data_IF_429960638614
#
_entry.id   IF_429960638614
#
_cell.length_a   1.000
_cell.length_b   1.000
_cell.length_c   1.000
_cell.angle_alpha   90.00
_cell.angle_beta   90.00
_cell.angle_gamma   90.00
#
_symmetry.space_group_name_H-M   'P 1'
#
loop_
_entity.id
_entity.type
_entity.pdbx_description
1 polymer ?
#
# COMPACT_ATOMS: atom_id res chain seq x y z
N UNK A 1 22.44 20.66 34.16
CA UNK A 1 23.10 22.04 32.99
C UNK A 1 21.27 21.69 31.83
N UNK A 2 21.13 20.57 31.34
CA UNK A 2 19.79 20.53 30.40
C UNK A 2 18.66 20.87 31.33
N UNK A 3 18.75 20.09 32.27
CA UNK A 3 17.12 20.43 33.70
C UNK A 3 16.89 21.65 33.90
N UNK A 4 18.51 22.82 34.11
CA UNK A 4 17.88 23.84 34.30
C UNK A 4 17.67 25.18 33.05
N UNK A 5 17.95 24.54 32.01
CA UNK A 5 17.27 25.09 30.56
C UNK A 5 16.12 24.55 30.65
N UNK A 6 15.72 23.67 30.51
CA UNK A 6 14.29 23.15 30.49
C UNK A 6 13.15 24.10 31.54
N UNK A 7 14.11 23.60 32.58
CA UNK A 7 13.16 24.78 33.59
C UNK A 7 13.08 25.97 33.41
N UNK A 8 13.86 26.72 33.12
CA UNK A 8 13.68 28.21 33.02
C UNK A 8 12.66 28.13 31.56
N UNK A 9 12.54 27.67 30.56
CA UNK A 9 12.00 27.41 29.49
C UNK A 9 10.65 27.63 29.85
N UNK A 10 10.28 26.63 30.52
CA UNK A 10 8.61 25.95 31.18
C UNK A 10 8.11 26.74 32.01
N UNK A 11 9.22 27.67 33.05
CA UNK A 11 8.47 29.19 33.87
C UNK A 11 8.27 29.99 33.05
N UNK A 12 9.10 30.02 32.18
CA UNK A 12 8.72 31.05 31.00
C UNK A 12 7.27 31.23 30.43
N UNK A 13 7.05 29.63 30.24
CA UNK A 13 5.56 29.43 29.79
C UNK A 13 4.33 29.41 30.22
N UNK A 14 4.81 29.35 31.98
CA UNK A 14 3.84 29.10 32.60
C UNK A 14 3.83 31.09 33.01
N UNK A 15 4.65 32.05 32.91
CA UNK A 15 4.75 33.23 33.05
C UNK A 15 3.77 33.70 32.26
N UNK A 16 3.76 33.26 30.26
CA UNK A 16 2.99 33.56 29.22
C UNK A 16 1.80 33.48 29.69
N UNK A 17 1.26 32.03 29.97
CA UNK A 17 -0.27 31.83 30.49
C UNK A 17 -0.82 32.10 31.49
N UNK A 18 0.04 32.44 32.46
CA UNK A 18 -0.31 33.34 33.96
C UNK A 18 -1.38 34.81 33.31
N UNK A 19 -0.49 35.33 32.53
CA UNK A 19 0.07 36.74 32.11
C UNK A 19 -1.30 36.73 31.21
N UNK A 20 -2.10 36.17 30.39
CA UNK A 20 -3.16 35.78 29.24
C UNK A 20 -4.41 35.44 30.09
N UNK A 21 -4.33 34.76 31.27
CA UNK A 21 -5.85 34.39 31.46
C UNK A 21 -5.74 35.41 32.97
N UNK A 22 -5.02 36.43 33.15
CA UNK A 22 -5.30 37.50 33.81
C UNK A 22 -5.75 38.89 33.12
N UNK A 23 -6.02 38.84 31.91
CA UNK A 23 -5.91 40.33 31.15
C UNK A 23 -6.49 40.35 30.41
N UNK A 24 -8.31 40.64 30.79
CA UNK A 24 -9.65 40.67 30.19
C UNK A 24 -9.62 42.18 29.76
N UNK A 25 -8.89 42.33 28.63
CA UNK A 25 -9.18 43.51 27.14
C UNK A 25 -8.88 43.56 25.75
N UNK A 26 -9.67 44.05 25.13
CA UNK A 26 -10.03 43.96 24.01
C UNK A 26 -8.93 43.75 22.84
N UNK A 27 -7.78 43.69 22.63
CA UNK A 27 -6.21 43.74 21.81
C UNK A 27 -5.68 43.10 22.42
N UNK A 28 -5.33 41.88 22.84
CA UNK A 28 -3.44 40.93 22.68
C UNK A 28 -3.45 39.83 22.21
N UNK A 29 -4.71 39.69 21.34
CA UNK A 29 -4.77 37.98 21.27
C UNK A 29 -3.30 37.58 20.17
N UNK A 30 -3.41 38.58 19.35
CA UNK A 30 -2.44 38.43 17.88
C UNK A 30 -0.73 38.06 18.84
N UNK A 31 -0.51 39.23 19.28
CA UNK A 31 0.85 39.22 20.07
C UNK A 31 0.95 37.88 21.22
N UNK A 32 -0.12 37.47 22.08
CA UNK A 32 0.38 36.60 22.83
C UNK A 32 0.37 35.38 22.37
N UNK A 33 -0.37 34.86 21.26
CA UNK A 33 -0.45 34.17 20.15
C UNK A 33 1.01 33.63 19.92
N UNK A 34 1.53 34.77 19.16
CA UNK A 34 2.94 34.68 18.70
C UNK A 34 3.92 34.52 19.76
N UNK A 35 3.94 34.83 20.60
CA UNK A 35 5.37 34.67 21.83
C UNK A 35 5.37 33.79 22.23
N UNK A 36 3.93 33.01 22.94
CA UNK A 36 3.55 31.75 22.83
C UNK A 36 4.24 30.54 21.84
N UNK A 37 3.47 30.66 20.75
CA UNK A 37 4.39 29.97 19.93
C UNK A 37 5.66 30.08 19.46
N UNK A 38 6.29 31.48 19.72
CA UNK A 38 8.11 31.22 19.42
C UNK A 38 8.28 30.43 20.63
N UNK A 39 8.19 30.33 21.92
CA UNK A 39 8.63 29.68 23.01
C UNK A 39 8.20 28.25 22.75
N UNK A 40 7.18 27.86 22.17
CA UNK A 40 6.92 26.52 21.98
C UNK A 40 7.84 25.65 20.55
N UNK A 41 8.24 26.51 20.08
CA UNK A 41 9.41 26.33 18.95
C UNK A 41 10.76 26.22 19.12
N UNK A 42 10.86 27.02 20.12
CA UNK A 42 12.53 26.91 20.72
C UNK A 42 12.35 25.66 22.26
N UNK A 43 11.58 25.89 22.19
CA UNK A 43 11.71 24.09 23.24
C UNK A 43 11.20 23.45 22.75
N UNK A 44 10.69 22.88 21.18
CA UNK A 44 10.46 21.89 20.19
C UNK A 44 12.48 21.62 19.85
N UNK A 45 12.75 23.12 19.56
CA UNK A 45 14.29 23.03 18.79
C UNK A 45 14.97 22.32 19.68
N UNK A 46 15.02 22.79 20.95
CA UNK A 46 16.19 22.19 21.84
C UNK A 46 15.90 20.67 22.26
N UNK A 47 14.59 20.07 22.56
CA UNK A 47 14.12 18.96 22.53
C UNK A 47 14.60 17.97 21.09
N UNK A 48 15.19 18.81 20.45
CA UNK A 48 15.27 17.94 18.59
C UNK A 48 16.98 17.87 18.90
N UNK A 49 17.40 18.34 19.84
CA UNK A 49 18.98 18.06 19.82
C UNK A 49 20.06 17.62 21.19
N UNK A 50 18.38 16.66 21.57
CA UNK A 50 18.85 15.75 22.78
C UNK A 50 18.95 14.45 22.22
N UNK A 51 19.75 13.68 23.29
CA UNK A 51 19.82 12.42 22.96
C UNK A 51 18.71 11.44 23.67
N UNK A 52 18.29 10.33 23.60
CA UNK A 52 17.17 9.65 24.27
C UNK A 52 17.54 9.84 25.65
N UNK A 53 18.74 9.60 26.50
CA UNK A 53 19.01 9.32 27.85
C UNK A 53 18.74 10.96 28.17
N UNK A 54 19.34 11.95 27.82
CA UNK A 54 19.14 13.26 28.39
C UNK A 54 17.64 13.85 28.19
N UNK A 55 16.94 13.31 27.15
CA UNK A 55 15.23 13.64 27.69
C UNK A 55 14.75 12.82 28.53
N UNK A 56 14.94 11.43 28.90
CA UNK A 56 14.73 10.41 30.12
C UNK A 56 15.14 10.76 31.25
N UNK A 57 16.22 11.61 31.23
CA UNK A 57 17.07 12.22 32.84
C UNK A 57 16.20 13.57 33.25
N UNK A 58 15.80 14.40 32.28
CA UNK A 58 15.27 15.48 32.31
C UNK A 58 13.16 15.24 32.36
N UNK A 59 12.68 14.35 31.92
CA UNK A 59 11.12 13.94 32.57
C UNK A 59 10.90 12.97 33.54
N UNK A 60 12.18 12.61 34.30
CA UNK A 60 12.57 11.83 35.30
C UNK A 60 12.54 12.81 36.37
N UNK A 61 13.21 14.02 36.07
CA UNK A 61 13.57 14.73 37.11
C UNK A 61 12.24 16.21 37.28
N UNK A 62 11.74 16.08 36.44
CA UNK A 62 10.17 16.95 36.03
C UNK A 62 9.56 16.57 36.94
N UNK A 63 8.67 17.60 38.11
CA UNK A 63 7.33 17.39 38.49
C UNK A 63 6.19 16.84 37.39
N UNK A 64 5.33 15.46 37.99
CA UNK A 64 4.53 14.59 36.83
C UNK A 64 3.89 15.96 35.68
N UNK A 65 3.18 16.78 36.53
CA UNK A 65 2.64 17.92 35.84
C UNK A 65 3.73 18.76 35.04
N UNK A 66 4.76 18.63 35.03
CA UNK A 66 5.84 19.26 34.13
C UNK A 66 6.25 18.28 33.13
N UNK A 67 6.62 17.48 33.19
CA UNK A 67 6.61 16.25 32.36
C UNK A 67 5.53 16.00 31.14
N UNK A 68 4.25 15.94 31.61
CA UNK A 68 3.05 15.73 30.83
C UNK A 68 3.24 17.48 29.78
N UNK A 69 3.00 18.22 30.05
CA UNK A 69 3.28 19.78 29.50
C UNK A 69 4.94 19.53 28.72
N UNK A 70 5.64 18.59 28.72
CA UNK A 70 6.97 18.91 28.11
C UNK A 70 6.33 17.62 27.07
N UNK A 71 6.31 16.51 27.27
CA UNK A 71 6.00 15.31 26.64
C UNK A 71 5.78 15.52 25.35
N UNK A 72 4.33 16.65 24.74
CA UNK A 72 4.11 16.75 23.29
C UNK A 72 5.43 17.22 22.45
N UNK A 73 6.40 18.00 23.07
CA UNK A 73 7.57 18.42 22.64
C UNK A 73 8.47 17.59 21.98
N UNK A 74 8.57 16.17 22.66
CA UNK A 74 9.34 15.41 22.68
C UNK A 74 9.38 14.84 20.91
N UNK A 75 10.14 14.50 20.18
CA UNK A 75 10.06 14.25 18.59
C UNK A 75 9.63 12.98 18.59
N UNK A 76 8.38 13.00 18.07
CA UNK A 76 7.90 11.73 17.33
C UNK A 76 8.61 10.71 17.04
N UNK A 77 10.30 10.46 16.11
CA UNK A 77 10.70 9.90 16.16
C UNK A 77 11.24 9.06 17.09
N UNK A 78 11.54 9.73 18.42
CA UNK A 78 12.07 9.74 19.21
C UNK A 78 11.37 9.12 21.26
N UNK A 79 10.03 9.45 20.77
CA UNK A 79 9.12 9.43 21.74
C UNK A 79 9.15 8.34 22.04
N UNK A 80 9.02 7.01 21.71
CA UNK A 80 8.71 5.65 22.02
C UNK A 80 10.00 5.28 22.69
N UNK A 81 11.35 5.87 22.48
CA UNK A 81 12.81 5.30 22.81
C UNK A 81 12.76 5.74 23.81
N UNK A 82 11.74 7.04 24.42
CA UNK A 82 12.14 7.69 25.58
C UNK A 82 11.25 6.87 26.79
N UNK A 83 9.80 6.89 26.23
CA UNK A 83 9.46 5.96 26.90
C UNK A 83 9.15 4.39 27.38
N UNK A 84 10.13 3.68 26.46
CA UNK A 84 10.85 2.60 26.75
C UNK A 84 12.24 2.42 27.74
N UNK A 85 12.56 3.81 27.79
CA UNK A 85 13.90 3.65 29.06
C UNK A 85 12.92 4.46 30.49
N UNK A 86 11.91 5.36 30.33
CA UNK A 86 11.31 6.11 31.52
C UNK A 86 10.60 4.50 32.96
N UNK A 87 10.59 4.99 33.68
CA UNK A 87 9.99 4.65 34.57
C UNK A 87 8.44 4.71 34.67
N UNK A 88 8.09 2.87 35.03
CA UNK A 88 6.39 2.75 34.87
C UNK A 88 5.48 3.98 35.12
N UNK A 89 5.78 4.79 36.40
CA UNK A 89 4.75 5.02 36.91
C UNK A 89 4.41 6.35 36.38
N UNK A 90 5.41 7.33 35.62
CA UNK A 90 5.78 8.29 34.33
C UNK A 90 5.24 7.98 33.05
N UNK A 91 5.54 6.54 32.77
CA UNK A 91 5.42 6.52 31.73
C UNK A 91 3.43 6.36 31.35
N UNK A 92 3.07 5.59 32.37
CA UNK A 92 1.62 5.24 32.40
C UNK A 92 0.77 6.62 32.27
N UNK A 93 1.20 8.01 33.36
CA UNK A 93 0.98 8.93 33.59
C UNK A 93 1.07 9.77 31.91
N UNK A 94 2.08 9.49 31.64
CA UNK A 94 2.50 10.50 29.97
C UNK A 94 1.46 9.45 28.89
N UNK A 95 0.87 8.32 28.72
CA UNK A 95 0.30 7.73 28.54
C UNK A 95 -0.84 8.01 27.95
N UNK A 96 -1.74 8.45 29.35
CA UNK A 96 -2.68 9.17 29.40
C UNK A 96 -2.99 10.31 29.30
N UNK A 97 -1.82 11.10 29.64
CA UNK A 97 -2.06 12.50 29.23
C UNK A 97 -1.73 12.69 27.33
N UNK A 98 -1.40 11.90 26.38
CA UNK A 98 -0.72 11.78 25.23
C UNK A 98 -1.65 11.84 24.09
N UNK A 99 -3.09 11.72 24.77
CA UNK A 99 -4.07 11.07 23.52
C UNK A 99 -3.39 10.41 22.21
N UNK A 100 -3.60 9.91 21.40
CA UNK A 100 -3.35 8.83 20.12
C UNK A 100 -1.95 9.31 19.43
N UNK A 101 -1.05 9.79 19.99
CA UNK A 101 -0.23 10.39 19.35
C UNK A 101 1.09 9.41 18.92
N UNK A 102 1.04 8.34 19.68
CA UNK A 102 2.27 7.38 19.63
C UNK A 102 1.58 6.25 18.83
N UNK A 103 2.74 6.25 17.59
CA UNK A 103 2.58 5.39 16.77
C UNK A 103 2.77 4.01 17.63
N UNK A 104 1.95 3.33 16.71
CA UNK A 104 1.41 2.02 17.82
C UNK A 104 2.42 1.11 17.46
N UNK A 105 3.36 1.10 18.41
CA UNK A 105 4.55 0.41 18.83
C UNK A 105 3.73 -0.47 19.71
N UNK A 106 3.82 -2.07 19.46
CA UNK A 106 3.64 -2.92 19.66
C UNK A 106 4.47 -4.08 20.01
N UNK A 107 5.30 -4.31 21.22
CA UNK A 107 6.06 -5.80 21.72
C UNK A 107 5.19 -6.22 22.46
N UNK A 108 4.76 -7.37 22.33
CA UNK A 108 3.86 -8.47 22.78
C UNK A 108 4.84 -9.79 23.11
N UNK A 109 4.84 -10.26 24.17
CA UNK A 109 5.53 -11.62 24.77
C UNK A 109 3.70 -12.51 24.35
N UNK A 110 3.90 -13.73 23.87
CA UNK A 110 3.16 -14.42 23.84
C UNK A 110 3.38 -15.85 24.77
N UNK A 111 3.08 -16.48 25.55
CA UNK A 111 3.34 -17.68 27.03
C UNK A 111 2.24 -18.49 26.68
N UNK A 112 2.85 -19.85 26.56
CA UNK A 112 1.36 -21.00 26.98
C UNK A 112 1.30 -20.72 28.24
N UNK A 113 0.38 -20.70 28.96
CA UNK A 113 -1.18 -20.93 30.03
C UNK A 113 -1.95 -21.17 29.85
N UNK A 114 -1.80 -22.40 30.41
CA UNK A 114 -3.04 -23.89 30.85
C UNK A 114 -3.75 -24.07 29.43
N UNK A 115 -2.77 -24.59 28.55
CA UNK A 115 -3.04 -24.86 27.26
C UNK A 115 -3.52 -24.17 26.19
N UNK A 116 -3.42 -22.42 26.19
CA UNK A 116 -3.64 -21.40 25.50
C UNK A 116 -2.18 -20.73 25.79
N UNK A 117 -2.38 -19.71 24.60
CA UNK A 117 -1.44 -18.99 24.59
C UNK A 117 -1.57 -17.45 24.92
N UNK A 118 -1.33 -16.86 25.77
CA UNK A 118 -1.71 -15.40 26.37
C UNK A 118 -0.79 -14.26 25.96
N UNK A 119 -1.15 -13.04 25.56
CA UNK A 119 -0.37 -12.59 25.45
C UNK A 119 -0.60 -11.29 26.45
N UNK A 120 0.31 -10.90 26.35
CA UNK A 120 1.35 -9.98 27.79
C UNK A 120 1.72 -8.58 26.55
N UNK A 121 1.55 -7.19 26.74
CA UNK A 121 2.34 -6.11 26.28
C UNK A 121 3.90 -6.32 26.77
N UNK A 122 4.79 -5.68 26.40
CA UNK A 122 5.94 -5.43 27.06
C UNK A 122 6.05 -4.17 26.70
N UNK A 123 5.84 -3.03 27.88
CA UNK A 123 6.46 -1.63 28.34
C UNK A 123 7.49 -1.02 28.80
N UNK A 124 7.91 -2.01 29.32
CA UNK A 124 9.62 -1.75 29.73
C UNK A 124 10.03 -2.69 30.15
N UNK A 125 11.65 -2.65 30.14
CA UNK A 125 12.88 -3.81 30.52
C UNK A 125 12.87 -4.38 31.66
N UNK A 126 11.43 -4.76 32.68
CA UNK A 126 11.68 -5.57 33.37
C UNK A 126 10.24 -6.39 33.05
N UNK A 127 9.65 -6.24 32.24
CA UNK A 127 8.52 -6.75 31.60
C UNK A 127 8.78 -8.67 31.41
N UNK A 128 10.37 -8.61 30.48
CA UNK A 128 11.01 -9.60 29.99
C UNK A 128 11.11 -10.54 31.46
N UNK A 129 11.92 -10.28 32.48
CA UNK A 129 12.02 -11.10 33.89
C UNK A 129 10.98 -12.07 34.05
N UNK A 130 11.42 -13.31 33.92
CA UNK A 130 10.83 -14.52 34.30
C UNK A 130 9.79 -14.92 33.23
N UNK A 131 9.81 -14.38 32.42
CA UNK A 131 8.96 -15.23 31.40
C UNK A 131 9.03 -16.33 30.61
N UNK A 132 8.39 -17.00 30.46
CA UNK A 132 8.51 -17.99 28.91
C UNK A 132 8.03 -18.05 27.86
N UNK A 133 8.38 -17.18 27.14
CA UNK A 133 7.70 -16.91 25.79
C UNK A 133 7.59 -17.66 24.83
N UNK A 134 6.67 -18.38 24.53
CA UNK A 134 6.76 -19.48 22.80
C UNK A 134 6.93 -18.23 21.51
N UNK A 135 6.67 -17.01 21.60
CA UNK A 135 6.84 -16.21 20.19
C UNK A 135 6.38 -14.65 21.32
N UNK A 136 7.45 -14.30 20.60
CA UNK A 136 7.50 -12.28 20.61
C UNK A 136 7.17 -11.68 19.27
N UNK A 137 6.91 -10.81 19.35
CA UNK A 137 6.10 -10.25 18.23
C UNK A 137 6.29 -8.72 18.40
N UNK A 138 7.15 -8.12 17.18
CA UNK A 138 7.72 -6.64 17.44
C UNK A 138 7.10 -6.32 16.26
N UNK A 139 6.49 -5.45 16.55
CA UNK A 139 5.77 -3.99 15.50
C UNK A 139 6.03 -2.79 15.98
N UNK A 140 6.31 -2.66 14.48
CA UNK A 140 7.47 -1.47 14.53
C UNK A 140 8.39 -0.80 15.92
N UNK A 141 9.15 -1.87 16.30
CA UNK A 141 10.08 -1.87 17.36
C UNK A 141 10.88 -0.66 16.83
N UNK A 142 11.15 0.33 17.98
CA UNK A 142 12.34 1.13 17.88
C UNK A 142 13.92 0.19 17.86
N UNK A 143 14.81 0.81 17.31
CA UNK A 143 16.23 0.58 17.56
C UNK A 143 16.48 0.50 19.35
N UNK A 144 16.40 0.73 19.88
CA UNK A 144 16.57 0.59 21.60
C UNK A 144 15.51 -0.71 21.70
N UNK A 145 14.33 -0.70 21.59
CA UNK A 145 13.84 -2.05 21.85
C UNK A 145 14.03 -3.30 21.13
N UNK A 146 14.51 -3.35 19.78
CA UNK A 146 15.27 -4.22 19.45
C UNK A 146 16.68 -4.89 19.76
N UNK A 147 17.51 -3.86 20.66
CA UNK A 147 18.58 -4.03 20.95
C UNK A 147 18.88 -4.21 22.08
N UNK A 148 17.83 -4.07 23.00
CA UNK A 148 17.73 -4.29 24.68
C UNK A 148 16.82 -5.72 24.69
N UNK A 149 15.80 -6.23 23.77
CA UNK A 149 15.36 -7.54 23.82
C UNK A 149 17.01 -8.75 23.02
N UNK A 150 17.37 -7.99 22.15
CA UNK A 150 18.54 -8.83 21.39
C UNK A 150 19.66 -9.38 22.64
N UNK A 151 20.04 -8.31 23.37
CA UNK A 151 21.27 -8.37 24.53
C UNK A 151 20.06 -8.95 25.46
N UNK A 152 19.48 -9.50 25.56
CA UNK A 152 18.56 -10.36 26.94
C UNK A 152 18.61 -11.58 26.48
N UNK A 153 18.39 -12.04 25.02
CA UNK A 153 18.10 -13.05 24.57
C UNK A 153 19.56 -13.41 24.22
N UNK A 154 20.53 -12.79 23.63
CA UNK A 154 21.89 -12.81 22.99
C UNK A 154 21.56 -13.29 21.68
N UNK A 155 20.98 -11.80 20.97
CA UNK A 155 20.44 -12.55 19.47
C UNK A 155 21.07 -11.16 18.84
N UNK A 156 21.19 -10.88 17.51
CA UNK A 156 20.98 -9.91 16.77
C UNK A 156 19.22 -9.67 16.05
N UNK A 157 18.81 -8.61 16.32
CA UNK A 157 17.22 -8.20 16.47
C UNK A 157 17.34 -7.24 15.05
N UNK A 158 17.54 -7.94 13.34
CA UNK A 158 17.88 -6.14 12.50
C UNK A 158 16.47 -5.61 12.73
N UNK A 159 16.87 -4.47 11.27
CA UNK A 159 15.23 -3.78 10.82
C UNK A 159 14.71 -4.97 9.70
N UNK A 160 13.49 -5.08 9.75
CA UNK A 160 13.04 -6.03 8.48
C UNK A 160 13.12 -5.37 7.37
N UNK A 161 12.82 -3.69 6.99
CA UNK A 161 12.95 -3.25 5.98
C UNK A 161 14.76 -3.14 5.45
N UNK A 162 15.75 -3.27 6.04
CA UNK A 162 16.87 -3.39 5.74
C UNK A 162 17.57 -4.66 5.11
N UNK A 163 16.77 -5.61 5.00
CA UNK A 163 17.47 -6.93 4.20
C UNK A 163 16.56 -6.77 3.36
N UNK A 164 16.20 -6.05 2.07
CA UNK A 164 16.16 -6.46 0.63
C UNK A 164 16.65 -7.19 -0.17
N UNK A 165 17.69 -7.60 -0.56
CA UNK A 165 18.26 -8.59 -0.97
C UNK A 165 17.55 -9.63 -1.24
N UNK A 166 17.87 -10.26 -2.74
CA UNK A 166 17.02 -10.73 -3.28
C UNK A 166 18.32 -12.59 -3.19
N UNK A 167 19.13 -12.48 -3.03
CA UNK A 167 19.96 -13.73 -2.07
C UNK A 167 19.69 -14.59 -1.21
N UNK A 168 19.49 -16.00 -1.75
CA UNK A 168 18.62 -16.96 -0.80
C UNK A 168 19.80 -16.95 0.55
N UNK A 169 21.00 -16.86 0.12
CA UNK A 169 21.51 -17.28 1.55
C UNK A 169 21.78 -16.14 2.31
N UNK A 170 21.10 -14.65 2.10
CA UNK A 170 20.83 -13.72 3.15
C UNK A 170 19.80 -13.58 3.96
N UNK A 171 18.52 -13.84 3.25
CA UNK A 171 17.56 -14.15 3.57
C UNK A 171 17.15 -15.35 4.16
N UNK A 172 17.84 -16.42 4.50
CA UNK A 172 17.31 -17.95 5.30
C UNK A 172 19.09 -18.28 5.85
N UNK A 173 19.48 -18.14 6.55
CA UNK A 173 20.55 -18.86 7.06
C UNK A 173 20.38 -18.83 8.90
N UNK A 174 21.81 -20.12 9.37
CA UNK A 174 21.63 -20.39 10.77
C UNK A 174 22.74 -19.84 11.19
N UNK A 175 23.04 -18.92 12.10
CA UNK A 175 23.73 -18.09 13.38
C UNK A 175 24.74 -19.36 13.47
N UNK A 176 26.12 -19.24 13.97
CA UNK A 176 26.82 -19.79 14.81
C UNK A 176 26.52 -20.23 16.09
N UNK A 177 25.40 -18.84 16.41
CA UNK A 177 25.32 -19.46 17.91
C UNK A 177 23.60 -19.96 17.60
N UNK A 178 23.40 -20.77 16.67
CA UNK A 178 22.20 -21.63 16.02
C UNK A 178 20.66 -20.97 15.56
N UNK A 179 20.88 -19.85 16.16
CA UNK A 179 19.51 -19.16 15.61
C UNK A 179 18.98 -19.43 13.95
N UNK A 180 18.22 -19.29 14.00
CA UNK A 180 17.61 -19.56 12.74
C UNK A 180 16.76 -18.40 12.05
N UNK A 181 17.46 -17.21 10.87
CA UNK A 181 16.70 -16.17 10.60
C UNK A 181 15.82 -16.74 9.30
N UNK A 182 15.14 -15.95 9.05
CA UNK A 182 14.05 -15.99 7.58
C UNK A 182 13.68 -14.93 7.35
N UNK A 183 13.80 -14.46 6.44
CA UNK A 183 13.42 -13.12 5.68
C UNK A 183 11.83 -13.30 4.72
N UNK A 184 10.99 -12.61 5.03
CA UNK A 184 9.61 -13.18 3.85
C UNK A 184 8.61 -12.01 4.02
N UNK A 185 8.57 -11.92 2.54
CA UNK A 185 7.06 -11.05 2.40
C UNK A 185 6.22 -11.31 2.79
N UNK A 186 4.97 -10.91 3.35
CA UNK A 186 3.58 -10.86 3.55
C UNK A 186 2.87 -9.59 3.10
N UNK A 187 1.48 -10.34 2.49
CA UNK A 187 0.59 -9.82 1.06
C UNK A 187 -0.39 -8.61 2.10
N UNK A 188 0.39 -7.37 2.01
CA UNK A 188 -1.25 -6.54 2.77
C UNK A 188 -2.03 -6.05 1.76
N UNK A 189 -3.01 -6.25 1.66
CA UNK A 189 -4.30 -6.00 0.41
C UNK A 189 -5.38 -5.17 1.50
N UNK A 190 -5.43 -3.79 1.17
CA UNK A 190 -6.07 -2.98 1.56
C UNK A 190 -7.00 -1.63 0.52
N UNK A 191 -8.24 -1.60 0.31
CA UNK A 191 -8.64 -0.77 -0.16
C UNK A 191 -8.19 -1.00 -1.49
N UNK A 192 -8.22 -1.70 -2.47
CA UNK A 192 -7.24 -1.56 -4.07
C UNK A 192 -6.05 -1.27 -3.97
N UNK A 193 -5.08 -0.82 -2.60
CA UNK A 193 -3.64 -0.80 -2.72
C UNK A 193 -3.02 -2.47 -1.99
N UNK A 194 -2.47 -2.62 -2.59
CA UNK A 194 -1.90 -4.02 -2.34
C UNK A 194 -0.05 -3.78 -2.23
N UNK A 195 0.89 -4.20 -0.87
CA UNK A 195 1.76 -4.17 -0.59
C UNK A 195 2.38 -5.36 -0.42
N UNK A 196 3.69 -5.48 -0.71
CA UNK A 196 4.55 -6.55 0.17
C UNK A 196 5.30 -6.17 0.77
N UNK A 197 5.00 -6.63 2.94
CA UNK A 197 5.72 -6.26 3.63
C UNK A 197 6.44 -7.11 3.96
N UNK A 198 7.94 -6.75 4.39
CA UNK A 198 8.91 -7.24 4.70
C UNK A 198 8.54 -7.84 6.69
N UNK A 199 8.76 -9.23 6.85
CA UNK A 199 9.14 -9.87 8.22
C UNK A 199 10.31 -10.43 8.21
N UNK A 200 11.02 -10.77 9.17
CA UNK A 200 11.92 -11.03 10.07
C UNK A 200 11.20 -11.68 10.94
N UNK A 201 11.86 -13.18 10.99
CA UNK A 201 11.38 -14.44 11.65
C UNK A 201 12.59 -14.75 12.47
N UNK A 202 13.32 -14.85 13.71
CA UNK A 202 14.48 -15.87 14.08
C UNK A 202 13.54 -16.68 15.21
N UNK A 203 14.24 -18.08 14.98
CA UNK A 203 13.95 -18.90 16.06
C UNK A 203 14.83 -19.51 16.70
N UNK A 204 15.28 -18.99 17.97
CA UNK A 204 15.99 -19.55 18.71
C UNK A 204 15.25 -20.26 20.20
N UNK A 205 15.84 -20.89 20.43
CA UNK A 205 16.12 -21.34 21.89
C UNK A 205 14.00 -21.76 22.54
N UNK A 206 13.61 -22.39 20.90
CA UNK A 206 12.03 -23.13 20.96
C UNK A 206 11.17 -21.58 21.04
N UNK A 207 11.71 -20.24 20.84
CA UNK A 207 11.05 -19.06 20.78
C UNK A 207 11.23 -18.27 19.49
N UNK A 208 9.72 -17.81 18.81
CA UNK A 208 9.93 -17.55 17.86
C UNK A 208 9.46 -15.59 17.94
N UNK A 209 10.31 -15.15 17.24
CA UNK A 209 10.50 -13.89 17.10
C UNK A 209 9.85 -13.41 16.17
N UNK A 210 9.40 -12.44 15.90
CA UNK A 210 8.49 -11.73 14.44
C UNK A 210 9.00 -10.51 14.51
N UNK A 211 9.65 -9.91 13.34
CA UNK A 211 9.88 -8.15 13.54
C UNK A 211 9.01 -7.95 11.96
N UNK A 212 8.13 -6.70 12.65
CA UNK A 212 7.44 -6.41 11.37
C UNK A 212 7.39 -4.51 11.51
N UNK A 213 6.95 -3.88 10.26
CA UNK A 213 7.08 -2.38 10.57
C UNK A 213 5.44 -2.23 10.50
N UNK A 214 4.78 -3.22 9.78
CA UNK A 214 3.01 -2.37 9.81
C UNK A 214 2.18 -3.82 10.53
N UNK A 215 0.63 -3.55 10.50
CA UNK A 215 0.59 -4.60 11.32
C UNK A 215 -0.77 -5.27 10.22
N UNK A 216 -0.07 -6.29 10.24
CA UNK A 216 -0.91 -7.14 8.97
C UNK A 216 -2.21 -8.23 9.39
N UNK A 217 -2.90 -8.24 8.71
CA UNK A 217 -4.27 -9.34 9.06
C UNK A 217 -4.19 -10.18 9.76
N UNK A 218 -2.98 -11.29 9.11
CA UNK A 218 -2.49 -12.55 9.18
C UNK A 218 -1.97 -12.60 10.80
N UNK A 219 -1.51 -11.57 11.05
CA UNK A 219 -0.85 -11.51 12.39
C UNK A 219 -1.55 -11.34 13.31
N UNK A 220 -2.77 -10.39 13.31
CA UNK A 220 -4.01 -10.10 14.05
C UNK A 220 -5.28 -11.46 14.09
N UNK A 221 -5.33 -12.60 12.98
CA UNK A 221 -5.63 -13.30 13.33
C UNK A 221 -5.15 -14.31 14.12
N UNK A 222 -3.61 -14.83 13.63
CA UNK A 222 -2.88 -15.55 14.87
C UNK A 222 -3.15 -15.13 16.32
N UNK A 223 -3.11 -13.91 16.83
CA UNK A 223 -3.08 -13.28 17.74
C UNK A 223 -4.29 -13.70 18.55
N UNK A 224 -5.39 -13.74 18.04
CA UNK A 224 -6.79 -14.06 18.23
C UNK A 224 -7.35 -15.38 18.35
N UNK A 225 -6.57 -16.45 16.80
CA UNK A 225 -6.38 -17.67 17.03
C UNK A 225 -5.86 -18.72 18.44
N UNK A 226 -4.52 -17.72 18.86
CA UNK A 226 -3.52 -18.17 19.94
C UNK A 226 -4.58 -18.56 20.88
N UNK A 227 -5.28 -16.99 21.43
CA UNK A 227 -5.74 -16.66 22.94
C UNK A 227 -7.22 -17.45 22.70
N UNK A 228 -7.91 -17.66 21.63
CA UNK A 228 -8.90 -18.47 21.79
C UNK A 228 -9.09 -19.94 21.34
N UNK A 229 -7.88 -20.53 20.53
CA UNK A 229 -8.21 -22.15 20.44
C UNK A 229 -7.21 -22.54 21.66
N UNK A 230 -7.73 -23.93 22.36
CA UNK A 230 -6.68 -24.15 23.14
C UNK A 230 -5.71 -25.41 22.40
N UNK A 231 -4.26 -25.61 22.98
CA UNK A 231 -3.61 -26.20 21.84
C UNK A 231 -3.89 -25.93 20.50
N UNK A 232 -3.35 -24.29 20.38
CA UNK A 232 -3.10 -24.29 18.94
C UNK A 232 -2.13 -24.40 18.51
N UNK A 233 -0.39 -24.08 19.46
CA UNK A 233 0.60 -24.16 18.59
C UNK A 233 1.36 -25.10 19.77
N UNK A 234 1.57 -26.29 19.51
CA UNK A 234 2.61 -27.10 20.29
C UNK A 234 4.20 -26.69 20.70
N UNK A 235 5.03 -25.73 19.45
CA UNK A 235 5.89 -25.25 19.43
C UNK A 235 6.44 -23.90 18.61
N UNK A 236 7.38 -23.10 18.47
CA UNK A 236 7.82 -22.20 17.64
C UNK A 236 7.53 -22.40 15.77
N UNK A 237 7.99 -23.54 15.72
CA UNK A 237 7.83 -23.76 14.51
C UNK A 237 6.25 -24.45 13.81
N UNK A 238 5.40 -24.57 14.46
CA UNK A 238 3.97 -25.02 14.77
C UNK A 238 3.20 -23.52 14.01
N UNK A 239 3.53 -22.67 15.31
CA UNK A 239 3.20 -21.29 15.36
C UNK A 239 3.93 -20.82 13.73
N UNK A 240 4.80 -20.65 13.41
CA UNK A 240 5.78 -20.45 12.23
C UNK A 240 5.03 -20.74 10.58
N UNK A 241 4.33 -21.73 10.99
CA UNK A 241 3.79 -22.66 10.05
C UNK A 241 2.41 -22.31 9.76
N UNK A 242 1.99 -21.60 10.82
CA UNK A 242 0.18 -21.35 10.97
C UNK A 242 0.39 -19.95 10.31
N UNK A 243 1.50 -19.53 10.52
CA UNK A 243 1.79 -17.84 10.04
C UNK A 243 1.51 -17.82 8.77
N UNK A 244 2.85 -19.02 8.45
CA UNK A 244 3.10 -18.79 6.75
C UNK A 244 1.57 -19.44 6.12
N UNK A 245 1.10 -20.94 6.69
CA UNK A 245 -0.14 -21.23 6.01
C UNK A 245 -1.59 -20.02 6.30
N UNK A 246 -1.47 -19.18 7.05
CA UNK A 246 -2.51 -18.25 6.68
C UNK A 246 -1.95 -17.29 6.30
N UNK A 247 -1.06 -16.91 5.91
CA UNK A 247 -0.56 -15.89 4.41
C UNK A 247 -0.90 -16.55 3.11
N UNK A 248 -0.79 -17.41 3.17
CA UNK A 248 -1.01 -18.17 1.89
C UNK A 248 -2.58 -18.62 1.57
N UNK A 249 -3.19 -18.65 2.82
CA UNK A 249 -4.98 -18.08 2.60
C UNK A 249 -5.48 -17.15 2.20
N UNK A 250 -4.68 -15.92 3.24
CA UNK A 250 -4.94 -14.65 2.55
C UNK A 250 -4.58 -14.31 1.58
N UNK A 251 -3.84 -14.79 0.61
CA UNK A 251 -3.45 -14.81 -0.63
C UNK A 251 -4.57 -15.05 -1.89
N UNK A 252 -4.70 -16.46 -1.25
CA UNK A 252 -5.76 -17.77 -1.48
C UNK A 252 -7.27 -16.38 -1.81
N UNK A 253 -7.62 -15.63 -0.81
CA UNK A 253 -8.54 -14.68 -0.89
C UNK A 253 -8.40 -13.62 -1.99
N UNK A 254 -7.23 -13.08 -2.10
CA UNK A 254 -7.33 -11.78 -2.68
C UNK A 254 -7.23 -12.25 -4.15
N UNK A 255 -6.90 -13.88 -4.35
CA UNK A 255 -6.56 -14.11 -6.12
C UNK A 255 -8.39 -14.49 -5.89
N UNK A 256 -9.39 -15.14 -5.32
CA UNK A 256 -10.91 -14.86 -6.01
C UNK A 256 -11.21 -13.15 -5.73
N UNK A 257 -10.84 -12.58 -5.39
CA UNK A 257 -11.27 -10.96 -5.75
C UNK A 257 -10.69 -10.73 -7.22
N UNK A 258 -9.49 -10.96 -7.76
CA UNK A 258 -8.68 -10.84 -8.74
C UNK A 258 -9.81 -11.79 -10.12
N UNK A 259 -10.11 -12.89 -9.66
CA UNK A 259 -11.26 -13.78 -10.39
C UNK A 259 -12.48 -12.94 -10.31
N UNK A 260 -12.91 -12.17 -9.65
CA UNK A 260 -14.32 -11.73 -9.87
C UNK A 260 -13.91 -10.20 -10.54
N UNK A 261 -12.84 -9.29 -10.25
CA UNK A 261 -12.99 -8.61 -10.84
C UNK A 261 -12.64 -8.71 -12.35
N UNK A 262 -11.58 -9.47 -13.05
CA UNK A 262 -11.52 -9.89 -14.62
C UNK A 262 -12.48 -10.37 -15.22
N UNK A 263 -13.57 -11.07 -14.01
CA UNK A 263 -15.18 -11.44 -14.95
C UNK A 263 -15.47 -10.15 -15.14
N UNK A 264 -16.05 -9.61 -14.64
CA UNK A 264 -16.91 -8.24 -14.57
C UNK A 264 -16.24 -7.69 -15.79
N UNK A 265 -14.55 -7.15 -16.09
CA UNK A 265 -14.01 -6.69 -17.04
C UNK A 265 -14.09 -7.32 -18.09
N UNK A 266 -13.79 -8.71 -18.07
CA UNK A 266 -13.84 -9.60 -19.27
C UNK A 266 -15.53 -9.17 -19.79
N UNK A 267 -16.81 -9.21 -19.58
CA UNK A 267 -17.79 -9.05 -19.90
C UNK A 267 -17.90 -7.38 -20.55
N UNK A 268 -17.63 -6.18 -19.82
CA UNK A 268 -17.32 -5.25 -20.14
C UNK A 268 -16.59 -5.02 -21.36
N UNK A 269 -15.28 -5.24 -21.84
CA UNK A 269 -14.79 -5.41 -23.10
C UNK A 269 -15.19 -6.25 -24.34
N UNK A 270 -15.68 -7.15 -23.67
CA UNK A 270 -16.37 -8.19 -25.04
C UNK A 270 -17.82 -7.71 -25.25
N UNK A 271 -18.49 -6.49 -24.60
CA UNK A 271 -19.70 -5.73 -24.95
C UNK A 271 -18.84 -4.71 -26.28
N UNK A 272 -20.17 -4.67 -27.40
CA UNK A 272 -19.97 -3.75 -28.50
C UNK A 272 -20.17 -2.58 -28.02
N UNK A 273 -20.31 -1.97 -26.88
CA UNK A 273 -20.54 -0.77 -26.66
C UNK A 273 -19.74 0.17 -25.74
N UNK A 274 -18.70 -0.25 -25.68
CA UNK A 274 -17.57 0.22 -24.80
C UNK A 274 -16.95 1.54 -25.62
N UNK A 275 -17.09 2.92 -24.46
CA UNK A 275 -16.23 4.37 -24.97
C UNK A 275 -14.89 4.09 -25.00
N UNK A 276 -14.18 4.96 -25.21
CA UNK A 276 -12.09 5.12 -25.18
C UNK A 276 -12.10 5.64 -24.27
N UNK A 277 -13.03 6.20 -23.35
CA UNK A 277 -12.65 6.27 -21.86
C UNK A 277 -13.34 5.26 -20.83
N UNK A 278 -14.16 4.20 -20.86
CA UNK A 278 -14.51 3.34 -20.68
C UNK A 278 -12.95 2.33 -20.66
N UNK A 279 -12.68 1.57 -21.98
CA UNK A 279 -11.73 1.29 -22.14
C UNK A 279 -10.12 2.02 -21.20
N UNK A 280 -10.24 3.00 -21.28
CA UNK A 280 -8.97 3.44 -20.56
C UNK A 280 -8.78 2.78 -19.21
N UNK A 281 -10.29 3.52 -18.53
CA UNK A 281 -10.68 2.87 -16.96
C UNK A 281 -10.20 1.04 -16.65
N UNK A 282 -10.96 0.42 -17.71
CA UNK A 282 -10.54 -0.86 -17.74
C UNK A 282 -9.47 -1.55 -18.26
N UNK A 283 -8.27 -0.92 -18.94
CA UNK A 283 -7.22 -0.63 -18.69
C UNK A 283 -6.12 -0.34 -17.28
N UNK A 284 -6.60 0.29 -16.06
CA UNK A 284 -6.25 0.86 -15.38
C UNK A 284 -6.58 -0.65 -14.37
N UNK A 285 -7.61 -0.90 -14.03
CA UNK A 285 -8.43 -2.12 -13.82
C UNK A 285 -7.71 -3.14 -13.82
N UNK A 286 -7.48 -3.13 -15.21
CA UNK A 286 -6.17 -4.90 -15.34
C UNK A 286 -5.26 -4.45 -15.32
N UNK A 287 -4.50 -3.02 -15.19
CA UNK A 287 -3.08 -3.01 -14.50
C UNK A 287 -3.20 -3.25 -12.74
N UNK A 288 -4.05 -2.79 -12.03
CA UNK A 288 -4.21 -2.90 -10.94
C UNK A 288 -3.93 -4.40 -10.33
N UNK A 289 -4.63 -5.16 -11.05
CA UNK A 289 -4.97 -6.75 -10.65
C UNK A 289 -3.63 -7.34 -10.96
N UNK A 290 -2.78 -7.05 -12.25
CA UNK A 290 -1.52 -7.63 -12.49
C UNK A 290 -0.45 -7.31 -11.74
N UNK A 291 -0.58 -6.17 -10.74
CA UNK A 291 0.56 -5.62 -9.58
C UNK A 291 0.32 -6.75 -8.83
N UNK A 292 -0.76 -6.75 -8.21
CA UNK A 292 -1.63 -7.70 -7.24
C UNK A 292 -1.27 -8.91 -7.83
N UNK A 293 -1.41 -9.38 -8.56
CA UNK A 293 -1.36 -10.95 -8.72
C UNK A 293 0.25 -11.24 -9.02
N UNK A 294 1.16 -10.66 -9.55
CA UNK A 294 2.82 -10.51 -9.66
C UNK A 294 3.26 -10.56 -7.75
N UNK A 295 2.59 -9.96 -7.01
CA UNK A 295 3.55 -9.35 -5.46
C UNK A 295 2.59 -11.14 -4.86
N UNK A 296 1.45 -11.49 -4.91
CA UNK A 296 0.97 -12.64 -4.68
C UNK A 296 1.99 -13.59 -4.72
N UNK A 297 2.62 -13.92 -6.32
CA UNK A 297 3.04 -14.86 -7.09
C UNK A 297 4.71 -14.58 -6.48
N UNK A 298 4.94 -13.29 -6.01
CA UNK A 298 6.44 -13.03 -4.99
C UNK A 298 6.28 -13.88 -4.02
N UNK A 299 4.96 -13.13 -2.90
CA UNK A 299 5.19 -13.52 -1.81
C UNK A 299 5.03 -14.89 -1.62
N UNK A 300 4.16 -15.93 -2.17
CA UNK A 300 4.21 -17.36 -1.87
C UNK A 300 4.93 -18.00 -2.45
N UNK A 301 6.14 -17.39 -3.14
CA UNK A 301 7.23 -18.12 -3.82
C UNK A 301 8.26 -18.26 -2.49
N UNK A 302 8.65 -16.44 -1.81
CA UNK A 302 9.50 -16.53 -0.84
C UNK A 302 9.09 -17.21 0.69
N UNK A 303 7.57 -17.58 0.84
CA UNK A 303 7.46 -18.94 1.40
C UNK A 303 7.26 -19.90 1.63
N UNK A 304 7.59 -20.52 0.42
CA UNK A 304 7.71 -21.72 -0.58
C UNK A 304 9.56 -21.64 -0.02
N UNK A 305 10.42 -20.85 -0.87
CA UNK A 305 11.89 -20.74 -0.29
C UNK A 305 11.99 -21.11 1.63
N UNK A 306 11.42 -20.51 2.16
CA UNK A 306 11.52 -20.45 3.72
C UNK A 306 11.09 -21.98 4.18
N UNK A 307 10.11 -22.45 4.00
CA UNK A 307 9.83 -23.55 4.12
C UNK A 307 10.63 -24.78 3.57
N UNK A 308 11.09 -24.76 2.30
CA UNK A 308 12.11 -26.04 2.24
C UNK A 308 13.24 -25.52 2.91
N UNK A 309 13.81 -24.28 2.76
CA UNK A 309 14.62 -24.23 3.85
C UNK A 309 14.60 -24.88 5.11
N UNK A 310 13.31 -24.69 5.81
CA UNK A 310 13.13 -25.38 7.20
C UNK A 310 13.42 -26.50 7.42
N UNK A 311 12.98 -27.05 6.04
CA UNK A 311 13.10 -28.98 5.38
C UNK A 311 14.09 -29.44 5.32
N UNK A 312 15.26 -28.54 4.89
CA UNK A 312 16.50 -29.20 4.95
C UNK A 312 17.38 -28.86 5.94
N UNK A 313 16.91 -27.90 6.46
CA UNK A 313 17.53 -27.61 8.27
C UNK A 313 17.32 -28.93 9.03
N UNK A 314 16.68 -30.11 8.70
CA UNK A 314 16.07 -31.04 9.58
C UNK A 314 15.53 -30.88 10.95
N UNK A 315 15.48 -29.35 10.95
CA UNK A 315 15.05 -28.71 12.76
C UNK A 315 13.66 -29.02 12.96
N UNK A 316 13.10 -29.29 11.81
CA UNK A 316 10.73 -29.41 12.17
C UNK A 316 11.33 -31.18 12.60
N UNK A 317 9.86 -30.98 13.73
CA UNK A 317 9.67 -33.03 14.16
C UNK A 317 8.79 -33.52 12.74
N UNK A 318 8.01 -34.28 13.08
CA UNK A 318 7.60 -34.89 12.12
C UNK A 318 6.21 -34.53 11.70
N UNK A 319 5.67 -34.17 13.17
CA UNK A 319 4.43 -33.30 12.99
C UNK A 319 4.32 -32.43 12.19
N UNK A 320 5.13 -31.50 12.17
CA UNK A 320 5.50 -30.09 11.78
C UNK A 320 5.98 -30.33 9.89
N UNK A 321 6.86 -31.61 9.51
CA UNK A 321 6.87 -31.63 8.28
C UNK A 321 5.44 -31.87 7.42
N UNK A 322 4.56 -32.80 8.36
CA UNK A 322 3.49 -33.04 7.32
C UNK A 322 2.64 -31.57 7.06
N UNK A 323 2.54 -30.41 8.32
CA UNK A 323 2.25 -29.45 8.09
C UNK A 323 3.01 -28.28 7.04
N UNK A 324 4.06 -28.28 7.07
CA UNK A 324 5.00 -27.82 5.83
C UNK A 324 4.60 -28.15 4.79
N UNK A 325 4.58 -29.64 4.60
CA UNK A 325 4.12 -30.70 2.92
C UNK A 325 2.96 -29.93 2.78
N UNK A 326 1.53 -29.51 3.59
CA UNK A 326 1.02 -29.10 2.93
C UNK A 326 0.54 -27.97 2.64
N UNK A 327 1.60 -27.12 3.44
CA UNK A 327 1.67 -25.53 3.17
C UNK A 327 2.32 -25.28 1.44
N UNK A 328 3.27 -25.99 1.13
CA UNK A 328 3.48 -26.44 -0.10
C UNK A 328 2.91 -26.86 -0.99
N UNK A 329 1.99 -27.60 -0.55
CA UNK A 329 0.88 -28.10 -1.81
C UNK A 329 0.20 -26.68 -2.27
N UNK A 330 -0.35 -26.17 -0.88
CA UNK A 330 -1.66 -24.95 -1.23
C UNK A 330 -0.81 -24.11 -2.41
N UNK A 331 0.71 -24.12 -1.61
CA UNK A 331 1.51 -23.16 -2.80
C UNK A 331 1.37 -23.15 -4.66
N UNK A 332 1.64 -24.75 -4.19
CA UNK A 332 2.03 -24.95 -5.40
C UNK A 332 0.31 -24.86 -6.60
N UNK A 333 -0.90 -25.23 -5.71
CA UNK A 333 -2.18 -24.79 -5.88
C UNK A 333 -2.05 -23.70 -6.52
N UNK A 334 -1.61 -22.67 -5.78
CA UNK A 334 -2.11 -21.24 -6.09
C UNK A 334 -0.58 -20.46 -7.04
N UNK A 335 0.18 -20.88 -6.87
CA UNK A 335 1.42 -20.76 -8.00
C UNK A 335 0.15 -20.92 -9.51
N UNK A 336 -0.21 -21.99 -9.88
CA UNK A 336 -1.11 -22.58 -10.73
C UNK A 336 -1.90 -21.58 -11.34
N UNK A 337 -3.13 -21.11 -10.34
CA UNK A 337 -3.67 -20.10 -10.35
C UNK A 337 -3.19 -18.51 -11.04
N UNK A 338 -1.58 -18.33 -10.35
CA UNK A 338 -1.17 -17.01 -10.25
C UNK A 338 -0.73 -16.64 -12.10
N UNK A 339 -0.53 -17.89 -12.47
CA UNK A 339 -0.13 -18.38 -14.14
C UNK A 339 -1.32 -18.06 -14.93
N UNK A 340 -2.34 -18.82 -14.49
CA UNK A 340 -3.84 -18.45 -15.48
C UNK A 340 -4.23 -17.45 -15.43
N UNK A 341 -4.24 -16.72 -14.27
CA UNK A 341 -4.49 -15.18 -14.24
C UNK A 341 -3.65 -14.19 -14.71
N UNK A 342 -2.11 -14.28 -14.67
CA UNK A 342 -1.26 -13.51 -15.75
C UNK A 342 -2.04 -14.08 -17.70
N UNK A 343 -2.23 -14.60 -17.80
CA UNK A 343 -2.88 -15.16 -19.29
C UNK A 343 -3.90 -15.29 -19.50
N UNK A 344 -4.67 -14.64 -18.41
CA UNK A 344 -6.08 -14.18 -18.60
C UNK A 344 -6.16 -12.37 -18.36
N UNK A 345 -5.06 -11.92 -17.79
CA UNK A 345 -5.01 -10.63 -17.42
C UNK A 345 -4.26 -10.11 -19.54
N UNK A 346 -3.55 -10.24 -19.68
CA UNK A 346 -2.70 -10.54 -20.70
C UNK A 346 -4.12 -10.37 -22.09
N UNK A 347 -4.51 -11.72 -22.24
CA UNK A 347 -5.96 -11.78 -23.38
C UNK A 347 -6.49 -10.66 -22.87
N UNK A 348 -7.17 -9.70 -21.51
CA UNK A 348 -8.18 -8.96 -21.61
C UNK A 348 -7.15 -7.23 -22.06
N UNK A 349 -6.20 -7.52 -21.78
CA UNK A 349 -5.52 -6.21 -22.08
C UNK A 349 -5.10 -6.22 -23.52
N UNK A 350 -4.86 -7.52 -24.42
CA UNK A 350 -4.81 -7.48 -26.22
C UNK A 350 -6.18 -6.79 -26.57
N UNK A 351 -7.07 -7.75 -26.10
CA UNK A 351 -8.25 -7.36 -26.15
C UNK A 351 -9.04 -6.11 -26.08
N UNK A 352 -8.68 -5.48 -25.62
CA UNK A 352 -9.24 -4.08 -25.04
C UNK A 352 -8.05 -3.08 -26.05
N UNK A 353 -6.88 -3.05 -26.02
CA UNK A 353 -6.36 -2.65 -26.93
C UNK A 353 -6.84 -2.18 -28.42
N UNK A 354 -7.24 -3.91 -28.69
CA UNK A 354 -7.63 -4.22 -30.06
C UNK A 354 -8.89 -3.60 -30.52
N UNK A 355 -9.81 -3.45 -29.39
CA UNK A 355 -11.19 -2.46 -28.96
C UNK A 355 -11.09 -0.96 -29.52
N UNK A 356 -9.88 -0.50 -28.80
CA UNK A 356 -9.71 1.03 -28.83
C UNK A 356 -9.00 1.29 -30.36
N UNK A 357 -8.21 0.28 -30.77
CA UNK A 357 -7.94 0.39 -32.39
C UNK A 357 -8.90 0.35 -33.58
N UNK A 358 -9.68 -0.30 -32.88
CA UNK A 358 -11.09 -0.73 -33.58
C UNK A 358 -11.68 0.56 -33.52
N UNK A 359 -11.90 1.22 -32.65
CA UNK A 359 -13.21 2.52 -32.49
C UNK A 359 -12.19 3.24 -33.24
N UNK A 360 -10.91 3.66 -32.97
CA UNK A 360 -9.96 4.81 -34.02
C UNK A 360 -10.08 4.55 -35.69
N UNK A 361 -10.27 3.77 -35.96
CA UNK A 361 -10.12 3.20 -37.37
C UNK A 361 -11.59 3.17 -37.76
N UNK A 362 -13.02 3.47 -36.86
CA UNK A 362 -13.86 3.65 -37.20
C UNK A 362 -14.27 5.25 -37.65
N UNK A 363 -13.54 6.08 -36.10
CA UNK A 363 -13.29 7.24 -36.46
C UNK A 363 -12.59 7.60 -37.41
N UNK A 364 -11.42 7.44 -37.99
CA UNK A 364 -11.02 8.02 -38.85
C UNK A 364 -11.08 7.72 -40.10
N UNK A 365 -11.98 6.12 -40.39
CA UNK A 365 -13.19 6.23 -41.76
C UNK A 365 -14.42 6.71 -41.89
N UNK A 366 -14.62 7.42 -40.45
CA UNK A 366 -16.13 8.70 -40.70
C UNK A 366 -15.16 10.07 -41.22
N UNK A 367 -14.28 10.04 -40.79
CA UNK A 367 -13.56 11.66 -41.25
C UNK A 367 -13.13 11.34 -42.27
N UNK A 368 -12.45 10.22 -43.03
CA UNK A 368 -12.21 10.13 -44.03
C UNK A 368 -13.36 10.10 -45.40
N UNK A 369 -14.89 9.73 -44.70
CA UNK A 369 -15.93 9.26 -45.03
C UNK A 369 -16.46 11.13 -45.79
N UNK A 370 -16.43 12.02 -44.86
CA UNK A 370 -16.74 13.07 -44.78
C UNK A 370 -15.77 14.22 -45.55
N UNK A 371 -15.04 13.92 -45.73
CA UNK A 371 -13.98 14.18 -45.99
C UNK A 371 -14.02 14.43 -47.94
N UNK A 372 -14.10 13.19 -48.40
CA UNK A 372 -14.62 12.38 -49.61
C UNK A 372 -16.11 13.02 -50.16
N UNK A 373 -16.92 13.36 -48.97
CA UNK A 373 -18.52 14.17 -49.66
C UNK A 373 -17.96 15.78 -49.41
N UNK A 374 -17.23 16.31 -48.95
CA UNK A 374 -16.85 17.53 -48.99
C UNK A 374 -15.93 18.04 -50.07
N UNK A 375 -14.65 17.38 -50.30
CA UNK A 375 -13.63 17.78 -51.11
C UNK A 375 -14.49 17.87 -53.04
N UNK A 376 -15.07 17.55 -53.26
CA UNK A 376 -15.99 17.93 -54.44
C UNK A 376 -16.81 19.37 -54.42
N UNK A 377 -17.26 19.68 -53.52
CA UNK A 377 -18.06 20.37 -52.88
C UNK A 377 -17.39 21.91 -52.93
N UNK A 378 -16.21 21.76 -52.05
CA UNK A 378 -15.36 22.43 -51.88
C UNK A 378 -14.33 22.91 -52.99
N UNK A 379 -14.14 21.87 -53.81
CA UNK A 379 -13.66 22.38 -55.69
C UNK A 379 -14.81 23.03 -56.33
N UNK A 380 -15.82 23.02 -56.19
CA UNK A 380 -16.83 23.49 -57.02
C UNK A 380 -17.41 25.06 -56.37
N UNK A 381 -17.13 25.07 -55.15
CA UNK A 381 -17.27 26.51 -54.30
C UNK A 381 -15.92 27.25 -54.66
N UNK A 382 -14.62 26.43 -54.90
CA UNK A 382 -13.76 27.55 -54.99
C UNK A 382 -13.93 27.89 -56.78
N UNK A 383 -14.28 27.43 -57.39
CA UNK A 383 -14.54 27.52 -58.94
C UNK A 383 -15.49 28.64 -59.14
N UNK A 384 -16.60 28.64 -58.51
CA UNK A 384 -17.84 29.53 -58.26
C UNK A 384 -17.35 30.71 -57.82
N UNK A 385 -16.74 30.82 -56.92
CA UNK A 385 -15.84 32.09 -56.10
C UNK A 385 -15.03 32.66 -57.29
N UNK A 386 -14.52 32.49 -58.21
CA UNK A 386 -13.83 32.89 -59.34
C UNK A 386 -14.76 34.13 -60.17
N UNK A 387 -14.10 35.25 -60.67
CA UNK A 387 -14.67 35.93 -61.07
C UNK A 387 -15.38 35.68 -62.72
N UNK A 388 -15.03 34.63 -63.66
CA UNK A 388 -15.74 33.82 -64.66
C UNK A 388 -17.01 33.13 -64.23
N UNK A 389 -17.66 33.08 -62.89
CA UNK A 389 -18.46 32.49 -62.58
C UNK A 389 -19.41 33.66 -62.93
N UNK A 390 -19.06 35.04 -62.36
CA UNK A 390 -20.44 35.92 -62.43
C UNK A 390 -20.17 36.58 -64.06
N UNK A 391 -19.62 36.35 -65.07
CA UNK A 391 -19.40 36.23 -66.20
C UNK A 391 -20.43 35.17 -67.08
N UNK A 392 -20.66 33.82 -66.21
CA UNK A 392 -21.16 32.94 -67.10
C UNK A 392 -22.28 32.88 -66.55
N UNK A 393 -23.13 34.06 -65.75
CA UNK A 393 -24.52 33.85 -64.87
C UNK A 393 -24.55 35.42 -65.62
N UNK A 394 -24.53 36.38 -66.16
CA UNK A 394 -24.80 37.72 -66.79
C UNK A 394 -26.12 37.49 -67.48
N UNK A 395 -27.04 38.29 -66.91
CA UNK A 395 -28.49 38.39 -67.44
C UNK A 395 -29.49 37.56 -66.24
N UNK A 396 -28.57 36.87 -65.57
CA UNK A 396 -29.58 35.65 -64.68
C UNK A 396 -29.90 36.56 -63.26
N UNK A 397 -30.84 36.45 -62.49
CA UNK A 397 -31.25 37.39 -61.31
C UNK A 397 -30.34 36.50 -60.36
N UNK A 398 -29.01 36.91 -59.38
CA UNK A 398 -28.41 36.58 -58.75
C UNK A 398 -29.07 35.36 -57.61
N UNK A 399 -29.91 35.36 -57.03
CA UNK A 399 -30.70 34.73 -55.92
C UNK A 399 -30.86 33.19 -56.71
N UNK A 400 -31.34 33.20 -58.46
CA UNK A 400 -31.54 32.02 -59.22
C UNK A 400 -29.99 31.57 -59.04
N UNK A 401 -29.22 32.32 -59.75
CA UNK A 401 -27.67 31.61 -59.87
C UNK A 401 -27.38 31.10 -58.59
N UNK A 402 -27.03 31.25 -57.58
CA UNK A 402 -26.78 30.60 -55.96
C UNK A 402 -27.74 29.47 -55.74
N UNK A 403 -28.85 29.40 -56.13
CA UNK A 403 -29.23 28.65 -55.52
C UNK A 403 -29.77 27.47 -56.46
N UNK A 404 -29.49 28.11 -57.61
CA UNK A 404 -28.95 26.36 -58.54
C UNK A 404 -27.03 26.06 -58.14
N UNK A 405 -26.66 26.41 -57.92
CA UNK A 405 -25.29 26.97 -57.71
C UNK A 405 -25.60 25.85 -56.20
N UNK A 406 -26.13 26.08 -55.07
CA UNK A 406 -26.10 24.94 -53.88
C UNK A 406 -26.71 23.98 -54.43
N UNK A 407 -27.63 24.08 -55.42
CA UNK A 407 -28.55 22.74 -55.56
C UNK A 407 -28.09 22.18 -55.74
N UNK A 408 -26.88 22.19 -57.35
CA UNK A 408 -26.02 21.05 -58.11
C UNK A 408 -25.26 20.74 -56.82
N UNK A 409 -24.32 21.71 -55.72
CA UNK A 409 -23.47 21.30 -54.66
C UNK A 409 -24.09 20.36 -53.88
N UNK A 410 -25.76 20.46 -53.61
CA UNK A 410 -26.00 19.35 -52.65
C UNK A 410 -25.87 17.97 -53.46
N UNK A 411 -26.57 18.28 -54.38
CA UNK A 411 -26.47 16.84 -55.30
C UNK A 411 -25.78 16.11 -55.20
N UNK A 412 -24.32 16.60 -55.89
CA UNK A 412 -23.17 16.33 -55.96
C UNK A 412 -22.20 15.70 -54.75
N UNK A 413 -22.95 16.21 -53.29
CA UNK A 413 -22.33 15.73 -52.40
C UNK A 413 -23.27 14.34 -52.29
N UNK A 414 -24.38 14.79 -52.19
CA UNK A 414 -25.68 13.33 -52.00
C UNK A 414 -24.90 11.97 -52.83
N UNK A 415 -24.93 12.29 -54.19
CA UNK A 415 -24.67 11.20 -55.29
C UNK A 415 -22.89 10.66 -54.69
N UNK A 416 -22.45 11.48 -54.09
CA UNK A 416 -20.48 11.41 -53.53
C UNK A 416 -20.76 10.46 -52.60
N UNK A 417 -21.72 10.88 -51.05
CA UNK A 417 -22.00 9.78 -50.45
C UNK A 417 -22.95 8.33 -50.68
N UNK A 418 -23.39 8.49 -51.73
CA UNK A 418 -24.49 7.41 -52.30
C UNK A 418 -23.44 6.51 -52.85
N UNK A 419 -22.38 6.38 -53.39
CA UNK A 419 -21.43 6.25 -53.72
C UNK A 419 -20.23 5.35 -53.13
N UNK A 420 -19.63 6.54 -52.12
CA UNK A 420 -19.27 5.70 -51.25
C UNK A 420 -19.67 4.70 -50.25
N UNK A 421 -20.74 4.86 -49.95
CA UNK A 421 -21.45 4.05 -48.80
C UNK A 421 -21.65 2.67 -50.01
N UNK A 422 -22.13 2.75 -51.18
CA UNK A 422 -22.00 1.72 -52.01
C UNK A 422 -20.83 0.60 -51.87
N UNK A 423 -19.40 1.18 -52.02
CA UNK A 423 -18.55 0.58 -52.04
C UNK A 423 -18.32 0.19 -50.82
N UNK A 424 -18.57 0.82 -49.55
CA UNK A 424 -18.47 0.67 -48.54
C UNK A 424 -18.89 -1.06 -48.17
N UNK A 425 -20.12 -0.93 -48.30
CA UNK A 425 -20.97 -2.02 -47.73
C UNK A 425 -20.73 -3.04 -49.15
N UNK A 426 -20.10 -3.48 -50.40
CA UNK A 426 -19.10 -3.96 -51.09
C UNK A 426 -18.20 -4.84 -50.33
N UNK A 427 -17.37 -3.61 -50.08
CA UNK A 427 -16.27 -4.40 -49.11
C UNK A 427 -16.44 -4.99 -47.75
N UNK A 428 -17.41 -4.74 -47.32
CA UNK A 428 -18.02 -5.56 -45.76
C UNK A 428 -18.75 -6.81 -46.22
N UNK A 429 -19.53 -7.21 -47.54
CA UNK A 429 -19.62 -8.13 -48.28
C UNK A 429 -19.14 -9.12 -48.94
N UNK A 430 -17.75 -8.63 -48.65
CA UNK A 430 -16.56 -9.43 -49.17
C UNK A 430 -15.36 -9.82 -48.32
N UNK A 431 -15.53 -9.14 -47.14
CA UNK A 431 -14.86 -10.01 -45.86
C UNK A 431 -15.42 -10.52 -45.51
N UNK A 432 -16.93 -10.59 -45.37
CA UNK A 432 -17.24 -11.94 -44.53
C UNK A 432 -17.32 -13.08 -45.44
N UNK A 433 -16.79 -13.19 -46.20
CA UNK A 433 -16.33 -14.43 -47.48
C UNK A 433 -15.47 -14.92 -47.30
N UNK A 434 -14.42 -14.82 -46.35
CA UNK A 434 -13.38 -15.43 -45.86
C UNK A 434 -12.53 -15.72 -44.63
#
# INVERSE_FOLDING_TARGET
MYLDAVRDLLRKQKLVEGLVKGQAGPHPALVDSVVEKQHLVELENFMSKLAVADIVEILEALPPDEAAMLWPRVPSGRSTDVLWDLSDELRDQLEESAGPRLAETKVSVFEPIAGRIRQSPIKSRKDLEGKKPLWIDLLNASAAQRAYIGEFYKLDLPDPGDETDLEVSNRFHIEENGALNLHSNFLLDRGGKSRSIPVAFILYKDILFSLRNEDLPVFRLQRRRAETVAGYASDCFDLLLNLYGSDVEYSADSLEDIYKTLSRVGKHVLSETMTDEEAASVLADIAEEEDLNGRIRSNIMDTQRAIVFLMQSRVLAEDNVQDAKQVLRNIDSLNSHTAFLFDKINFLMDATIGFININQNRRVTQLTMLSLVFLPMNILAGMGGMSEFSRFTDGIPWPISYAAFAMGSGLLGWFTYRVVRRVDLKKARRGEGK
#
